data_IF_586465237656
#
_entry.id   IF_586465237656
#
_cell.length_a   1.000
_cell.length_b   1.000
_cell.length_c   1.000
_cell.angle_alpha   90.00
_cell.angle_beta   90.00
_cell.angle_gamma   90.00
#
_symmetry.space_group_name_H-M   'P 1'
#
loop_
_entity.id
_entity.type
_entity.pdbx_description
1 polymer ?
#
# COMPACT_ATOMS: atom_id res chain seq x y z
N UNK A 1 0.91 -21.56 13.34
CA UNK A 1 1.06 -21.66 11.81
C UNK A 1 0.05 -20.96 11.13
N UNK A 2 -0.66 -19.66 12.01
CA UNK A 2 -1.88 -18.56 11.34
C UNK A 2 -0.97 -17.67 10.15
N UNK A 3 0.06 -17.70 9.94
CA UNK A 3 0.98 -16.50 9.88
C UNK A 3 1.77 -16.97 8.58
N UNK A 4 1.85 -18.41 7.91
CA UNK A 4 2.50 -18.84 6.93
C UNK A 4 2.53 -18.22 5.73
N UNK A 5 3.80 -18.42 5.13
CA UNK A 5 3.76 -17.36 3.89
C UNK A 5 5.03 -16.39 3.99
N UNK A 6 4.74 -16.20 5.37
CA UNK A 6 5.66 -14.95 5.84
C UNK A 6 7.01 -15.30 6.73
N UNK A 7 8.30 -14.95 5.70
CA UNK A 7 9.59 -15.72 6.61
C UNK A 7 10.26 -14.75 7.37
N UNK A 8 9.87 -13.60 7.98
CA UNK A 8 9.92 -12.61 8.22
C UNK A 8 9.07 -11.98 9.81
N UNK A 9 9.14 -10.58 9.90
CA UNK A 9 8.42 -10.14 11.11
C UNK A 9 6.96 -9.51 10.79
N UNK A 10 5.91 -9.62 11.21
CA UNK A 10 4.65 -9.28 11.03
C UNK A 10 4.14 -7.81 11.89
N UNK A 11 4.16 -7.06 10.80
CA UNK A 11 2.97 -5.80 11.61
C UNK A 11 1.25 -5.88 11.51
N UNK A 12 0.76 -5.88 12.70
CA UNK A 12 -0.80 -6.18 12.69
C UNK A 12 -0.88 -4.84 12.93
N UNK A 13 -2.02 -3.78 11.73
CA UNK A 13 -2.17 -2.95 12.00
C UNK A 13 -4.02 -2.42 12.06
N UNK A 14 -4.52 -2.35 13.14
CA UNK A 14 -5.80 -1.84 13.40
C UNK A 14 -6.51 -0.75 13.54
N UNK A 15 -7.73 -0.80 13.00
CA UNK A 15 -8.22 0.70 13.06
C UNK A 15 -9.48 0.63 14.16
N UNK A 16 -9.79 1.61 14.39
CA UNK A 16 -10.64 2.09 15.58
C UNK A 16 -12.33 1.31 15.12
N UNK A 17 -12.94 0.32 16.03
CA UNK A 17 -14.31 0.05 15.31
C UNK A 17 -15.32 1.38 15.26
N UNK A 18 -14.91 2.32 16.10
CA UNK A 18 -16.10 3.42 16.23
C UNK A 18 -16.97 3.66 17.59
N UNK A 19 -17.22 4.45 18.03
CA UNK A 19 -18.05 4.43 19.31
C UNK A 19 -19.21 4.58 18.89
N UNK A 20 -19.97 4.08 19.65
CA UNK A 20 -21.47 3.25 19.53
C UNK A 20 -22.48 4.22 20.29
N UNK A 21 -21.95 5.35 20.97
CA UNK A 21 -22.48 6.22 21.53
C UNK A 21 -22.50 7.48 21.79
N UNK A 22 -21.04 7.56 20.87
CA UNK A 22 -21.55 9.24 21.51
C UNK A 22 -19.92 9.60 20.17
N UNK A 23 -20.45 10.94 19.50
CA UNK A 23 -19.85 11.44 18.47
C UNK A 23 -18.65 11.79 19.31
N UNK A 24 -17.33 11.74 18.41
CA UNK A 24 -16.01 12.16 19.08
C UNK A 24 -14.58 12.85 17.86
N UNK A 25 -14.20 13.25 18.15
CA UNK A 25 -13.26 13.33 16.95
C UNK A 25 -11.34 13.96 17.47
N UNK A 26 -10.58 14.15 16.85
CA UNK A 26 -9.40 14.57 16.98
C UNK A 26 -8.79 15.53 15.65
N UNK A 27 -8.61 16.72 15.66
CA UNK A 27 -7.56 17.35 15.18
C UNK A 27 -6.30 17.06 15.48
N UNK A 28 -5.20 17.13 14.73
CA UNK A 28 -3.87 17.60 15.12
C UNK A 28 -3.56 18.33 13.81
N UNK A 29 -2.80 19.12 14.30
CA UNK A 29 -1.97 20.40 13.40
C UNK A 29 -0.69 19.60 13.77
N UNK A 30 0.65 19.34 13.04
CA UNK A 30 1.81 18.92 13.15
C UNK A 30 2.42 19.84 12.22
N UNK A 31 3.59 19.73 12.14
CA UNK A 31 4.73 20.78 11.43
C UNK A 31 4.74 19.81 9.86
N UNK A 32 4.57 18.91 10.06
CA UNK A 32 4.59 18.17 8.67
C UNK A 32 3.50 17.45 8.13
N UNK A 33 2.66 17.52 9.14
CA UNK A 33 1.04 16.79 8.59
C UNK A 33 0.17 17.30 9.37
N UNK A 34 -0.86 17.33 9.04
CA UNK A 34 -2.26 17.46 9.11
C UNK A 34 -2.95 15.74 9.54
N UNK A 35 -3.74 15.41 10.40
CA UNK A 35 -4.98 14.78 11.13
C UNK A 35 -6.09 15.08 11.36
N UNK A 36 -6.90 14.71 10.70
CA UNK A 36 -7.97 14.28 10.94
C UNK A 36 -8.56 13.33 11.39
N UNK A 37 -9.82 12.90 12.84
CA UNK A 37 -10.23 11.72 12.95
C UNK A 37 -11.49 11.97 13.50
N UNK A 38 -12.97 11.20 13.39
CA UNK A 38 -13.75 11.57 13.16
C UNK A 38 -14.81 10.09 14.15
N UNK A 39 -15.46 9.54 14.39
CA UNK A 39 -16.22 8.67 14.87
C UNK A 39 -17.19 8.92 15.68
N UNK A 40 -18.37 7.97 15.63
CA UNK A 40 -19.18 7.91 16.35
C UNK A 40 -20.62 7.43 15.98
N UNK A 41 -21.56 6.97 16.40
CA UNK A 41 -22.80 6.17 16.19
C UNK A 41 -24.04 7.11 14.75
N UNK A 42 -23.96 6.29 13.93
CA UNK A 42 -24.34 6.27 12.95
C UNK A 42 -25.85 5.74 13.51
N UNK A 43 -26.56 4.74 13.84
CA UNK A 43 -27.52 4.61 14.82
C UNK A 43 -27.02 3.76 16.05
N UNK A 44 -27.27 4.79 17.15
CA UNK A 44 -27.14 4.22 18.99
C UNK A 44 -27.16 2.95 18.72
N UNK A 45 -25.89 2.52 19.69
CA UNK A 45 -26.15 1.12 20.11
C UNK A 45 -25.49 -0.57 18.99
N UNK A 46 -26.11 0.42 17.64
CA UNK A 46 -26.14 -0.48 16.41
C UNK A 46 -24.90 -0.47 15.23
N UNK A 47 -24.91 0.97 14.90
CA UNK A 47 -23.58 1.25 13.94
C UNK A 47 -23.41 2.53 14.14
N UNK A 48 -21.54 2.21 14.23
CA UNK A 48 -20.77 3.15 14.35
C UNK A 48 -19.58 3.72 13.06
N UNK A 49 -19.26 4.85 13.14
CA UNK A 49 -18.51 4.63 11.70
C UNK A 49 -17.47 5.82 12.76
N UNK A 50 -16.39 5.21 11.61
CA UNK A 50 -14.74 5.92 12.34
C UNK A 50 -14.14 6.17 11.14
N UNK A 51 -13.80 7.33 10.74
CA UNK A 51 -13.25 8.42 9.40
C UNK A 51 -11.86 9.38 9.75
N UNK A 52 -11.04 8.63 9.30
CA UNK A 52 -10.12 9.01 9.56
C UNK A 52 -9.29 10.08 7.86
N UNK A 53 -8.51 11.16 8.31
CA UNK A 53 -7.82 11.51 6.61
C UNK A 53 -5.99 12.20 7.71
N UNK A 54 -5.39 12.33 6.68
CA UNK A 54 -3.56 12.37 6.84
C UNK A 54 -3.51 13.13 5.58
N UNK A 55 -2.70 14.37 5.40
CA UNK A 55 -2.10 14.96 4.53
C UNK A 55 -0.67 15.86 4.94
N UNK A 56 -0.07 16.28 3.71
CA UNK A 56 0.91 16.83 3.89
C UNK A 56 0.64 18.45 3.44
N UNK A 57 0.64 18.98 4.18
CA UNK A 57 0.20 20.85 3.96
C UNK A 57 1.67 21.66 3.11
N UNK A 58 1.63 20.60 2.09
CA UNK A 58 2.54 21.56 1.53
C UNK A 58 2.17 22.75 0.39
N UNK A 59 0.79 22.95 0.45
CA UNK A 59 0.04 23.69 -0.10
C UNK A 59 0.11 25.31 0.82
N UNK A 60 -0.02 25.11 2.15
CA UNK A 60 -0.37 26.60 2.90
C UNK A 60 1.55 26.93 3.15
N UNK A 61 2.90 26.35 3.42
CA UNK A 61 3.78 26.69 3.43
C UNK A 61 4.54 26.82 2.15
N UNK A 62 3.57 26.35 0.96
CA UNK A 62 4.39 26.27 -0.22
C UNK A 62 5.25 27.55 -0.67
N UNK A 63 4.86 28.98 -0.23
CA UNK A 63 5.06 30.11 -0.67
C UNK A 63 6.62 30.59 0.39
N UNK A 64 6.26 29.30 1.94
CA UNK A 64 7.08 30.05 2.64
C UNK A 64 8.96 28.60 2.04
N UNK A 65 8.14 27.51 1.75
CA UNK A 65 9.20 26.84 1.42
C UNK A 65 9.99 27.05 -0.24
N UNK A 66 9.32 27.63 -1.27
CA UNK A 66 9.94 28.34 -2.15
C UNK A 66 10.53 29.70 -1.67
N UNK A 67 10.07 30.49 -0.95
CA UNK A 67 11.03 31.87 -0.46
C UNK A 67 12.12 30.99 0.45
N UNK A 68 12.28 30.29 1.07
CA UNK A 68 13.32 30.10 1.87
C UNK A 68 14.35 29.13 0.86
N UNK A 69 13.93 28.62 -0.57
CA UNK A 69 14.48 28.30 -1.47
C UNK A 69 15.14 26.66 -1.22
N UNK A 70 13.78 26.13 -0.34
CA UNK A 70 14.15 24.26 0.27
C UNK A 70 13.16 23.90 -0.60
N UNK A 71 13.62 23.00 -1.12
CA UNK A 71 12.79 21.54 -2.14
C UNK A 71 12.21 20.83 -1.65
N UNK A 72 10.39 21.86 -2.04
CA UNK A 72 9.19 20.76 -1.54
C UNK A 72 9.01 19.70 -2.79
N UNK A 73 9.51 18.73 -1.90
CA UNK A 73 9.63 17.44 -3.31
C UNK A 73 9.28 16.53 -2.69
N UNK A 74 8.02 16.03 -1.48
CA UNK A 74 7.64 14.97 -1.19
C UNK A 74 5.95 15.67 -0.84
N UNK A 75 5.12 14.44 -0.98
CA UNK A 75 3.79 14.89 -0.85
C UNK A 75 2.93 13.78 -0.49
N UNK A 76 1.83 13.70 0.31
CA UNK A 76 1.40 12.65 0.34
C UNK A 76 -0.37 12.90 1.10
N UNK A 77 -1.61 12.20 0.94
CA UNK A 77 -2.79 11.97 1.36
C UNK A 77 -3.19 11.06 1.79
N UNK A 78 -3.86 10.53 2.78
CA UNK A 78 -4.45 9.33 3.00
C UNK A 78 -5.86 9.76 3.58
N UNK A 79 -6.50 8.33 3.55
CA UNK A 79 -7.74 8.08 3.95
C UNK A 79 -8.17 7.05 4.23
N UNK A 80 -8.64 6.96 5.61
CA UNK A 80 -9.55 5.61 6.32
C UNK A 80 -10.70 5.66 6.53
N UNK A 81 -11.60 4.77 6.04
CA UNK A 81 -13.03 4.93 6.71
C UNK A 81 -13.04 3.55 6.89
N UNK A 82 -14.37 3.64 7.93
CA UNK A 82 -14.73 2.04 8.85
C UNK A 82 -16.16 2.64 9.17
N UNK A 83 -17.15 1.40 8.97
CA UNK A 83 -18.14 1.22 9.29
C UNK A 83 -18.32 -0.03 10.03
N UNK A 84 -18.68 0.33 10.93
CA UNK A 84 -19.17 -1.24 11.85
C UNK A 84 -20.58 -1.21 12.39
N UNK A 85 -21.32 -2.60 11.86
CA UNK A 85 -22.72 -2.59 12.06
C UNK A 85 -22.70 -4.03 13.17
N UNK A 86 -23.61 -4.12 14.04
CA UNK A 86 -23.79 -5.10 14.85
C UNK A 86 -25.26 -5.40 14.43
N UNK A 87 -25.50 -6.63 14.01
CA UNK A 87 -27.20 -7.30 13.55
C UNK A 87 -27.32 -7.78 14.55
N UNK A 88 -26.62 -8.70 15.51
CA UNK A 88 -27.40 -9.12 16.79
C UNK A 88 -25.95 -9.26 17.43
N UNK A 89 -26.17 -10.12 18.76
CA UNK A 89 -25.09 -10.21 19.87
C UNK A 89 -24.19 -11.17 19.14
N UNK A 90 -24.65 -12.15 17.97
CA UNK A 90 -23.91 -13.20 17.17
C UNK A 90 -23.41 -12.16 16.30
N UNK A 91 -23.88 -11.78 15.53
CA UNK A 91 -23.65 -10.80 13.83
C UNK A 91 -22.70 -9.30 13.69
N UNK A 92 -21.71 -9.34 14.07
CA UNK A 92 -20.80 -8.16 13.50
C UNK A 92 -20.56 -7.95 12.20
N UNK A 93 -20.41 -7.08 11.78
CA UNK A 93 -19.46 -6.59 10.17
C UNK A 93 -19.43 -5.25 10.19
N UNK A 94 -17.99 -5.82 9.68
CA UNK A 94 -17.25 -4.07 9.15
C UNK A 94 -16.74 -3.97 8.01
N UNK A 95 -17.08 -2.69 7.33
CA UNK A 95 -17.08 -2.60 6.03
C UNK A 95 -15.70 -1.47 6.50
N UNK A 96 -14.87 -1.62 5.80
CA UNK A 96 -13.22 -0.74 6.02
C UNK A 96 -12.86 -0.21 4.40
N UNK A 97 -12.58 1.45 4.27
CA UNK A 97 -12.06 1.41 3.26
C UNK A 97 -10.62 2.13 3.31
N UNK A 98 -9.13 2.18 2.77
CA UNK A 98 -8.45 3.01 2.93
C UNK A 98 -7.87 3.02 1.49
N UNK A 99 -7.71 4.32 1.31
CA UNK A 99 -6.84 5.49 0.23
C UNK A 99 -5.46 5.89 0.67
N UNK A 100 -4.20 5.70 0.45
CA UNK A 100 -3.18 6.56 0.34
C UNK A 100 -3.03 6.90 -1.19
N UNK A 101 -1.90 7.91 -1.11
CA UNK A 101 -1.25 8.12 -2.18
C UNK A 101 0.10 9.30 -1.79
N UNK A 102 1.39 9.02 -2.18
CA UNK A 102 2.61 9.64 -2.56
C UNK A 102 3.34 10.33 -3.33
N UNK A 103 3.70 11.07 -3.30
CA UNK A 103 4.32 11.82 -4.43
C UNK A 103 5.99 12.52 -4.31
N UNK A 104 6.89 11.93 -5.07
CA UNK A 104 7.80 12.38 -4.69
C UNK A 104 8.25 13.45 -5.98
N UNK A 105 8.98 14.20 -5.52
CA UNK A 105 9.54 15.12 -7.56
C UNK A 105 11.01 16.12 -6.70
N UNK A 106 11.95 15.32 -7.41
CA UNK A 106 13.33 16.28 -7.46
C UNK A 106 13.93 16.91 -9.01
N UNK A 107 13.64 17.56 -8.61
CA UNK A 107 14.67 18.46 -9.87
C UNK A 107 16.01 19.31 -9.82
N UNK A 108 16.92 18.78 -10.74
CA UNK A 108 18.54 19.33 -10.32
C UNK A 108 18.54 20.15 -11.62
N UNK A 109 19.06 21.49 -11.54
CA UNK A 109 20.00 22.52 -12.43
C UNK A 109 20.55 22.35 -12.34
N UNK A 110 22.23 22.02 -13.17
CA UNK A 110 23.29 22.43 -12.83
C UNK A 110 23.65 23.43 -14.09
N UNK A 111 24.70 24.30 -13.66
CA UNK A 111 24.79 25.05 -14.97
C UNK A 111 26.45 25.00 -14.79
N UNK A 112 27.80 24.93 -15.83
CA UNK A 112 29.29 24.81 -15.49
C UNK A 112 29.79 23.72 -15.10
N UNK A 113 30.16 22.61 -15.59
CA UNK A 113 31.04 21.62 -15.35
C UNK A 113 32.76 22.26 -15.21
N UNK A 114 33.20 23.14 -14.77
CA UNK A 114 34.17 22.89 -15.07
C UNK A 114 35.22 21.27 -15.01
N UNK A 115 35.72 20.80 -16.11
CA UNK A 115 36.39 19.35 -16.57
C UNK A 115 37.80 20.22 -17.20
N UNK A 116 39.18 19.70 -16.35
CA UNK A 116 40.50 19.85 -16.37
C UNK A 116 40.66 21.49 -16.54
N UNK A 117 40.08 21.98 -15.92
CA UNK A 117 40.11 23.76 -16.41
C UNK A 117 40.00 24.12 -17.38
N UNK A 118 39.16 23.68 -18.20
CA UNK A 118 38.49 24.54 -19.54
C UNK A 118 36.74 24.52 -18.72
N UNK A 119 36.32 25.73 -19.44
CA UNK A 119 35.26 25.89 -18.75
C UNK A 119 33.93 25.55 -20.10
N UNK A 120 33.54 24.23 -19.50
CA UNK A 120 32.29 23.63 -20.44
C UNK A 120 31.05 24.39 -19.69
N UNK A 121 30.09 24.42 -20.72
CA UNK A 121 29.00 25.19 -20.97
C UNK A 121 27.93 24.07 -21.28
N UNK A 122 28.12 23.17 -20.29
CA UNK A 122 27.33 22.19 -20.49
C UNK A 122 26.19 22.04 -19.31
N UNK A 123 24.77 22.05 -19.89
CA UNK A 123 23.34 22.42 -18.98
C UNK A 123 23.35 21.29 -18.48
N UNK A 124 22.93 20.48 -17.40
CA UNK A 124 22.19 19.81 -16.71
C UNK A 124 20.91 19.99 -16.24
N UNK A 125 19.66 19.32 -17.04
CA UNK A 125 18.69 19.27 -16.64
C UNK A 125 17.41 18.15 -15.98
N UNK A 126 17.83 17.75 -14.93
CA UNK A 126 17.38 16.54 -13.91
C UNK A 126 16.50 16.74 -13.53
N UNK A 127 15.40 15.75 -13.58
CA UNK A 127 13.73 15.76 -12.98
C UNK A 127 13.81 13.99 -13.06
N UNK A 128 13.77 13.85 -11.39
CA UNK A 128 13.06 12.33 -10.90
C UNK A 128 11.90 12.16 -10.44
N UNK A 129 11.09 11.38 -10.74
CA UNK A 129 9.66 11.42 -9.87
C UNK A 129 9.41 9.91 -9.43
N UNK A 130 8.91 9.83 -8.24
CA UNK A 130 8.39 8.29 -7.63
C UNK A 130 7.18 9.22 -6.90
N UNK A 131 6.19 8.20 -7.40
CA UNK A 131 4.50 7.83 -6.92
C UNK A 131 4.26 6.77 -6.81
N UNK A 132 3.74 6.49 -5.49
CA UNK A 132 2.80 5.36 -4.87
C UNK A 132 1.57 5.22 -4.14
N UNK A 133 0.57 4.30 -4.74
CA UNK A 133 -0.72 4.72 -4.41
C UNK A 133 -1.22 3.07 -4.04
N UNK A 134 -1.76 3.23 -2.62
CA UNK A 134 -2.76 2.36 -2.61
C UNK A 134 -3.73 2.21 -2.42
N UNK A 135 -4.92 1.07 -2.55
CA UNK A 135 -6.37 1.31 -2.26
C UNK A 135 -6.57 0.04 -1.52
N UNK A 136 -7.04 -0.12 -0.82
CA UNK A 136 -7.53 -1.48 0.15
C UNK A 136 -9.45 -0.81 0.76
N UNK A 137 -9.86 -2.34 0.02
CA UNK A 137 -10.99 -2.14 0.58
C UNK A 137 -11.87 -3.61 1.22
N UNK A 138 -12.36 -3.60 2.46
CA UNK A 138 -12.19 -5.00 3.00
C UNK A 138 -13.82 -5.09 3.64
N UNK A 139 -14.23 -6.31 3.63
CA UNK A 139 -16.19 -6.77 4.56
C UNK A 139 -15.21 -8.04 5.37
N UNK A 140 -15.58 -7.52 6.42
CA UNK A 140 -15.44 -8.30 7.63
C UNK A 140 -16.42 -8.79 7.90
N UNK A 141 -17.02 -10.07 8.08
CA UNK A 141 -18.36 -10.69 9.06
C UNK A 141 -17.50 -11.54 10.16
N UNK A 142 -18.04 -11.10 11.63
CA UNK A 142 -17.88 -12.30 12.61
C UNK A 142 -19.03 -12.79 13.23
N UNK A 143 -19.12 -14.05 13.37
CA UNK A 143 -20.11 -14.83 13.51
C UNK A 143 -19.97 -15.76 14.60
N UNK A 144 -20.94 -15.82 15.89
CA UNK A 144 -20.87 -16.59 16.67
C UNK A 144 -21.85 -17.75 17.02
N UNK A 145 -21.24 -18.87 16.43
CA UNK A 145 -22.10 -20.35 16.25
C UNK A 145 -22.75 -20.58 17.57
N UNK A 146 -22.08 -20.71 18.94
CA UNK A 146 -22.31 -20.76 19.98
C UNK A 146 -20.72 -19.91 21.41
N UNK A 147 -21.01 -20.31 22.04
CA UNK A 147 -20.09 -19.76 23.39
C UNK A 147 -18.72 -20.76 23.21
N UNK A 148 -18.53 -21.33 22.12
CA UNK A 148 -16.71 -22.29 21.89
C UNK A 148 -16.44 -22.20 20.34
N UNK A 149 -17.46 -21.34 19.29
CA UNK A 149 -17.24 -21.90 18.13
C UNK A 149 -17.16 -19.96 17.62
N UNK A 150 -16.34 -19.66 16.92
CA UNK A 150 -16.37 -18.27 16.67
C UNK A 150 -16.29 -18.34 15.26
N UNK A 151 -16.65 -17.53 14.42
CA UNK A 151 -16.03 -17.35 12.96
C UNK A 151 -15.73 -15.63 12.43
N UNK A 152 -14.77 -15.48 11.50
CA UNK A 152 -14.36 -14.72 10.79
C UNK A 152 -14.18 -14.68 9.38
N UNK A 153 -14.97 -13.85 9.01
CA UNK A 153 -14.90 -13.85 7.06
C UNK A 153 -14.57 -13.15 6.66
N UNK A 154 -13.44 -13.11 6.23
CA UNK A 154 -13.27 -11.67 5.22
C UNK A 154 -12.96 -11.76 4.05
N UNK A 155 -13.28 -10.82 3.36
CA UNK A 155 -13.17 -10.33 1.55
C UNK A 155 -12.76 -8.77 1.82
N UNK A 156 -11.42 -8.92 0.79
CA UNK A 156 -10.40 -7.94 0.38
C UNK A 156 -10.17 -7.59 -0.85
N UNK A 157 -10.19 -6.60 -1.19
CA UNK A 157 -9.22 -5.99 -2.39
C UNK A 157 -8.29 -5.47 -2.36
N UNK A 158 -7.26 -5.18 -2.91
CA UNK A 158 -6.33 -4.61 -2.50
C UNK A 158 -5.95 -4.23 -4.15
N UNK A 159 -5.25 -2.42 -4.48
CA UNK A 159 -4.75 -2.20 -5.64
C UNK A 159 -3.66 -1.41 -4.97
N UNK A 160 -2.07 -2.16 -5.58
CA UNK A 160 -0.88 -0.86 -5.27
C UNK A 160 -0.27 -0.70 -6.45
N UNK A 161 0.09 0.45 -6.54
CA UNK A 161 0.76 1.02 -8.00
C UNK A 161 1.70 1.83 -7.62
N UNK A 162 3.15 1.53 -7.97
CA UNK A 162 4.16 2.54 -7.76
C UNK A 162 4.54 2.88 -9.63
N UNK A 163 5.24 4.26 -9.61
CA UNK A 163 6.14 4.58 -11.03
C UNK A 163 7.06 5.38 -10.09
N UNK A 164 8.12 5.34 -11.06
CA UNK A 164 9.30 6.16 -11.09
C UNK A 164 9.85 6.59 -12.25
N UNK A 165 10.05 7.95 -12.61
CA UNK A 165 11.40 8.36 -13.90
C UNK A 165 11.79 9.02 -13.40
N UNK A 166 12.51 9.47 -14.55
CA UNK A 166 13.84 10.32 -14.35
C UNK A 166 13.97 10.88 -16.13
N UNK A 167 14.05 11.81 -16.09
CA UNK A 167 14.59 12.93 -17.04
C UNK A 167 15.69 13.92 -17.27
N UNK A 168 16.41 13.66 -17.92
CA UNK A 168 17.48 14.24 -17.71
C UNK A 168 17.84 14.81 -19.63
N UNK A 169 18.08 16.34 -19.37
CA UNK A 169 17.97 16.83 -20.51
C UNK A 169 19.57 17.60 -20.37
N UNK A 170 20.66 17.03 -21.14
CA UNK A 170 22.00 17.76 -21.47
C UNK A 170 22.50 18.36 -22.52
N UNK A 171 22.80 19.77 -22.20
CA UNK A 171 22.65 20.64 -23.38
C UNK A 171 24.23 21.75 -23.43
N UNK A 172 24.68 21.32 -24.69
CA UNK A 172 25.92 21.87 -25.23
C UNK A 172 25.81 23.13 -26.50
N UNK A 173 26.73 23.32 -26.87
CA UNK A 173 26.90 24.50 -27.91
C UNK A 173 26.15 23.75 -28.98
N UNK A 174 26.78 22.26 -29.03
CA UNK A 174 26.69 21.58 -30.42
C UNK A 174 25.39 20.61 -30.23
N UNK A 175 24.75 19.85 -28.70
CA UNK A 175 24.44 19.06 -28.84
C UNK A 175 23.06 19.30 -27.82
N UNK A 176 22.09 18.34 -27.73
CA UNK A 176 20.49 18.21 -26.74
C UNK A 176 20.22 17.09 -26.35
N UNK A 177 20.81 16.05 -25.46
CA UNK A 177 20.67 14.88 -25.10
C UNK A 177 19.81 14.96 -24.62
N UNK A 178 18.42 13.91 -25.02
CA UNK A 178 17.34 14.14 -24.12
C UNK A 178 17.62 12.36 -23.66
N UNK A 179 17.46 12.39 -22.20
CA UNK A 179 17.65 10.74 -21.57
C UNK A 179 16.13 10.79 -20.86
N UNK A 180 15.29 9.81 -21.54
CA UNK A 180 14.03 9.73 -20.17
C UNK A 180 14.08 7.96 -20.03
N UNK A 181 13.59 7.77 -18.71
CA UNK A 181 13.37 6.46 -17.85
C UNK A 181 11.85 6.64 -17.22
N UNK A 182 11.04 5.40 -18.00
CA UNK A 182 9.77 5.44 -16.92
C UNK A 182 10.04 4.21 -16.75
N UNK A 183 9.64 4.16 -15.19
CA UNK A 183 9.49 2.63 -14.83
C UNK A 183 7.69 2.37 -13.79
N UNK A 184 6.99 1.56 -14.28
CA UNK A 184 5.53 1.39 -13.30
C UNK A 184 5.44 -0.32 -13.03
N UNK A 185 4.86 -0.47 -12.22
CA UNK A 185 4.85 -1.86 -11.33
C UNK A 185 3.55 -1.57 -10.76
N UNK A 186 2.70 -2.53 -10.44
CA UNK A 186 1.42 -2.79 -9.48
C UNK A 186 1.21 -4.48 -9.41
N UNK A 187 0.59 -4.50 -8.56
CA UNK A 187 -0.44 -5.62 -8.18
C UNK A 187 -1.53 -5.39 -7.49
N UNK A 188 -2.86 -6.06 -7.60
CA UNK A 188 -4.13 -6.04 -7.62
C UNK A 188 -3.98 -7.55 -6.83
N UNK A 189 -4.83 -7.46 -5.54
CA UNK A 189 -5.38 -8.84 -5.04
C UNK A 189 -6.80 -9.09 -4.68
N UNK A 190 -7.31 -10.18 -4.92
CA UNK A 190 -8.80 -10.26 -4.49
C UNK A 190 -8.42 -11.04 -3.50
N UNK A 191 -8.78 -11.08 -2.51
CA UNK A 191 -8.91 -11.78 -0.88
C UNK A 191 -10.19 -12.22 -0.35
N UNK A 192 -9.93 -13.66 -0.29
CA UNK A 192 -11.11 -14.62 0.32
C UNK A 192 -10.61 -15.82 1.54
N UNK A 193 -11.19 -14.60 3.15
CA UNK A 193 -10.26 -15.42 4.11
C UNK A 193 -11.44 -15.81 5.14
N UNK A 194 -11.68 -16.96 5.46
CA UNK A 194 -12.76 -17.46 6.82
C UNK A 194 -11.48 -18.47 8.11
N UNK A 195 -11.39 -17.85 9.02
CA UNK A 195 -10.88 -18.23 10.49
C UNK A 195 -11.80 -18.88 11.23
N UNK A 196 -11.25 -19.63 12.19
CA UNK A 196 -12.49 -20.05 13.18
C UNK A 196 -11.72 -20.29 14.48
N UNK A 197 -11.79 -19.78 15.42
CA UNK A 197 -11.60 -20.12 16.79
C UNK A 197 -12.67 -20.86 17.70
N UNK A 198 -11.94 -22.19 18.32
CA UNK A 198 -12.60 -23.03 18.40
C UNK A 198 -12.14 -23.45 19.86
N UNK A 199 -12.92 -23.19 20.71
CA UNK A 199 -12.48 -23.27 22.37
C UNK A 199 -13.49 -24.75 23.04
N UNK A 200 -13.25 -25.80 22.99
CA UNK A 200 -13.36 -26.80 23.55
C UNK A 200 -13.68 -26.80 25.04
N UNK A 201 -12.36 -26.54 25.68
CA UNK A 201 -12.05 -25.74 26.98
C UNK A 201 -11.39 -24.76 27.33
N UNK A 202 -11.37 -24.13 28.37
CA UNK A 202 -10.28 -22.99 28.80
C UNK A 202 -8.71 -22.94 28.42
N UNK A 203 -8.67 -24.28 28.38
CA UNK A 203 -7.08 -25.38 28.16
C UNK A 203 -6.92 -25.60 26.67
N UNK A 204 -7.52 -25.68 26.02
CA UNK A 204 -7.43 -26.21 24.75
C UNK A 204 -8.30 -25.34 23.62
N UNK A 205 -7.79 -24.51 22.59
CA UNK A 205 -7.90 -23.70 21.69
C UNK A 205 -7.41 -24.07 20.28
N UNK A 206 -8.17 -24.54 19.65
CA UNK A 206 -8.03 -24.80 18.53
C UNK A 206 -8.20 -23.65 17.28
N UNK A 207 -6.97 -23.24 16.59
CA UNK A 207 -7.64 -22.13 15.64
C UNK A 207 -7.50 -22.40 14.17
N UNK A 208 -8.33 -22.61 13.03
CA UNK A 208 -8.03 -22.80 11.81
C UNK A 208 -8.73 -21.75 10.78
N UNK A 209 -8.20 -22.13 9.58
CA UNK A 209 -8.90 -21.58 8.56
C UNK A 209 -8.21 -21.49 7.25
N UNK A 210 -8.86 -20.60 6.28
CA UNK A 210 -8.07 -21.22 5.24
C UNK A 210 -8.70 -19.69 4.16
N UNK A 211 -7.56 -19.56 2.99
CA UNK A 211 -7.27 -17.94 2.45
C UNK A 211 -7.09 -18.47 1.05
N UNK A 212 -7.85 -17.88 0.12
CA UNK A 212 -7.94 -17.94 -1.42
C UNK A 212 -7.41 -16.15 -1.63
N UNK A 213 -6.18 -16.30 -2.52
CA UNK A 213 -6.01 -14.67 -3.21
C UNK A 213 -5.59 -14.88 -4.52
N UNK A 214 -6.53 -14.50 -5.35
CA UNK A 214 -6.09 -14.34 -6.85
C UNK A 214 -5.38 -12.71 -6.94
N UNK A 215 -4.26 -12.92 -7.16
CA UNK A 215 -3.11 -11.88 -7.69
C UNK A 215 -3.57 -11.30 -9.39
N UNK A 216 -3.03 -9.91 -9.17
CA UNK A 216 -3.15 -9.57 -10.55
C UNK A 216 -1.98 -8.62 -10.87
N UNK A 217 -1.07 -9.50 -11.43
CA UNK A 217 0.62 -8.62 -11.85
C UNK A 217 0.54 -7.73 -12.68
N UNK A 218 0.42 -6.53 -12.74
CA UNK A 218 1.03 -5.51 -13.61
C UNK A 218 2.22 -5.15 -13.91
N UNK A 219 2.89 -5.98 -15.04
CA UNK A 219 4.72 -5.65 -15.10
C UNK A 219 5.01 -5.12 -15.67
N UNK A 220 6.11 -4.86 -15.38
CA UNK A 220 7.22 -3.57 -15.51
C UNK A 220 7.11 -2.96 -16.78
N UNK A 221 6.18 -1.87 -16.90
CA UNK A 221 6.60 -0.91 -18.09
C UNK A 221 8.17 -0.59 -17.69
N UNK A 222 8.71 -0.31 -19.10
CA UNK A 222 10.24 0.41 -18.99
C UNK A 222 10.15 1.29 -20.09
N UNK A 223 10.30 2.57 -20.29
CA UNK A 223 10.80 3.44 -21.64
C UNK A 223 11.83 4.13 -21.73
N UNK A 224 12.72 3.68 -22.18
CA UNK A 224 14.04 5.06 -22.55
C UNK A 224 14.27 5.29 -24.32
N UNK A 225 13.92 6.69 -24.26
CA UNK A 225 14.54 7.47 -25.24
C UNK A 225 15.95 7.80 -25.13
N UNK A 226 16.59 8.17 -26.24
CA UNK A 226 18.02 8.65 -26.28
C UNK A 226 17.97 9.43 -27.22
N UNK A 227 18.45 10.50 -27.31
CA UNK A 227 19.07 11.66 -28.68
C UNK A 227 17.90 12.09 -29.63
N UNK A 228 17.98 13.52 -29.35
CA UNK A 228 17.65 14.68 -30.56
C UNK A 228 19.08 15.46 -31.08
N UNK A 229 20.08 15.56 -32.05
CA UNK A 229 20.57 16.15 -32.60
C UNK A 229 20.04 17.80 -32.92
N UNK A 230 21.26 18.72 -33.08
CA UNK A 230 21.14 19.99 -33.62
C UNK A 230 20.13 20.24 -35.06
N UNK A 231 19.83 19.31 -35.74
CA UNK A 231 19.20 19.61 -37.13
C UNK A 231 17.77 18.68 -37.22
N UNK A 232 17.27 18.43 -35.99
CA UNK A 232 16.23 17.60 -35.57
C UNK A 232 16.14 16.22 -36.15
N UNK A 233 16.63 15.57 -36.05
CA UNK A 233 17.05 14.03 -36.20
C UNK A 233 17.23 13.37 -35.05
N UNK A 234 16.22 12.53 -35.11
CA UNK A 234 15.63 11.67 -33.99
C UNK A 234 16.72 10.60 -33.94
N UNK A 235 17.84 10.12 -33.82
CA UNK A 235 18.54 9.06 -33.72
C UNK A 235 18.32 8.43 -32.65
N UNK A 236 17.28 7.69 -32.38
CA UNK A 236 16.90 6.45 -31.17
C UNK A 236 17.77 5.68 -31.46
N UNK A 237 18.48 5.34 -30.00
CA UNK A 237 19.45 4.67 -30.01
C UNK A 237 19.11 3.28 -29.20
N UNK A 238 17.71 3.06 -28.42
CA UNK A 238 17.11 2.32 -28.31
C UNK A 238 15.71 2.39 -27.50
N UNK A 239 14.93 2.30 -28.03
CA UNK A 239 13.39 2.82 -27.32
C UNK A 239 13.11 0.93 -27.23
N UNK A 240 13.17 0.37 -25.86
CA UNK A 240 12.98 -0.68 -25.69
C UNK A 240 11.35 -0.02 -24.88
N UNK A 241 10.30 -0.52 -24.98
CA UNK A 241 9.28 -0.34 -24.84
C UNK A 241 8.08 -1.86 -24.42
N UNK A 242 8.60 -2.15 -23.07
CA UNK A 242 7.56 -3.53 -22.88
C UNK A 242 6.51 -3.25 -22.37
N UNK A 243 5.89 -2.57 -23.40
CA UNK A 243 4.11 -2.34 -23.48
C UNK A 243 3.12 -3.22 -23.49
N UNK A 244 3.59 -4.79 -24.35
CA UNK A 244 2.84 -5.66 -24.37
C UNK A 244 3.18 -7.03 -23.68
N UNK A 245 3.74 -6.90 -22.28
CA UNK A 245 3.66 -7.21 -21.09
C UNK A 245 2.34 -7.77 -20.73
N UNK A 246 1.68 -8.70 -20.73
CA UNK A 246 0.00 -9.12 -20.15
C UNK A 246 0.05 -8.96 -19.07
N UNK A 247 -0.98 -8.57 -17.73
CA UNK A 247 -1.33 -8.71 -17.05
C UNK A 247 -1.04 -10.45 -16.42
N UNK A 248 -0.64 -10.77 -15.44
CA UNK A 248 -0.22 -12.29 -15.06
C UNK A 248 -1.02 -12.28 -14.33
N UNK A 249 -2.10 -13.55 -13.82
CA UNK A 249 -2.58 -14.03 -12.95
C UNK A 249 -1.80 -15.33 -12.36
N UNK A 250 -2.13 -14.69 -11.27
CA UNK A 250 -1.76 -16.08 -9.83
C UNK A 250 -2.59 -16.39 -9.02
N UNK A 251 -2.33 -17.34 -8.54
CA UNK A 251 -3.82 -18.22 -7.38
C UNK A 251 -3.09 -18.88 -6.47
N UNK A 252 -3.40 -18.31 -5.00
CA UNK A 252 -2.90 -18.71 -3.87
C UNK A 252 -4.04 -19.26 -3.13
N UNK A 253 -3.56 -20.59 -2.74
CA UNK A 253 -4.92 -20.95 -1.89
C UNK A 253 -4.00 -21.53 -0.46
N UNK A 254 -3.69 -21.22 0.54
CA UNK A 254 -3.59 -21.59 1.69
C UNK A 254 -4.21 -22.34 2.83
N UNK A 255 -4.05 -23.38 4.04
CA UNK A 255 -5.02 -24.23 4.88
C UNK A 255 -3.91 -24.00 6.21
N UNK A 256 -4.50 -23.50 6.84
CA UNK A 256 -3.96 -23.89 8.44
C UNK A 256 -4.76 -24.39 9.64
N UNK A 257 -3.72 -25.12 10.37
CA UNK A 257 -4.62 -25.49 11.67
C UNK A 257 -3.55 -25.17 13.06
N UNK A 258 -3.83 -24.47 13.95
CA UNK A 258 -2.74 -24.38 15.37
C UNK A 258 -3.50 -24.69 16.54
N UNK A 259 -3.20 -25.73 17.47
CA UNK A 259 -3.74 -25.91 18.76
C UNK A 259 -2.71 -25.62 20.24
N UNK A 260 -3.79 -24.19 20.58
CA UNK A 260 -3.27 -23.85 21.80
C UNK A 260 -3.01 -24.60 23.45
N UNK A 261 -3.01 -25.39 23.47
CA UNK A 261 -2.66 -26.42 24.44
C UNK A 261 -2.08 -26.36 25.93
N UNK A 262 -2.76 -26.48 26.81
CA UNK A 262 -2.60 -26.30 28.30
C UNK A 262 -2.26 -27.78 29.02
N UNK A 263 -1.34 -28.40 28.82
CA UNK A 263 -1.27 -29.32 30.02
C UNK A 263 -0.71 -29.16 31.58
N UNK A 264 -1.66 -29.79 31.98
CA UNK A 264 -1.49 -29.47 33.78
C UNK A 264 -1.26 -27.91 34.06
N UNK A 265 -0.08 -27.33 34.97
CA UNK A 265 0.07 -26.26 35.39
C UNK A 265 1.62 -25.58 34.67
N UNK A 266 2.26 -26.13 33.91
CA UNK A 266 3.69 -25.86 33.85
C UNK A 266 3.92 -25.96 32.19
N UNK A 267 2.86 -26.64 31.40
CA UNK A 267 3.50 -26.49 29.99
C UNK A 267 2.48 -26.26 29.18
N UNK A 268 2.66 -25.68 28.33
CA UNK A 268 1.73 -25.08 27.21
C UNK A 268 2.35 -25.03 25.91
N UNK A 269 1.78 -26.03 24.81
CA UNK A 269 2.14 -26.36 24.09
C UNK A 269 1.50 -25.17 22.26
N UNK A 270 2.26 -25.35 21.77
CA UNK A 270 0.97 -24.48 20.25
C UNK A 270 2.13 -24.94 18.75
N UNK A 271 1.30 -26.32 19.34
CA UNK A 271 1.65 -27.04 17.04
C UNK A 271 0.48 -26.62 16.39
N UNK A 272 1.46 -26.35 15.14
CA UNK A 272 0.16 -26.34 14.16
C UNK A 272 1.07 -26.51 13.18
N UNK A 273 0.35 -26.58 11.83
CA UNK A 273 0.51 -26.80 10.16
C UNK A 273 -0.19 -26.00 9.71
N UNK A 274 1.00 -25.34 8.67
CA UNK A 274 0.65 -24.68 7.84
C UNK A 274 0.42 -25.60 6.07
N UNK A 275 -0.42 -25.23 4.65
CA UNK A 275 0.27 -25.62 3.64
C UNK A 275 -0.52 -24.35 2.69
N UNK A 276 0.22 -23.90 1.68
CA UNK A 276 0.11 -23.14 0.80
C UNK A 276 0.45 -23.93 -0.73
N UNK A 277 -0.49 -23.64 -1.16
CA UNK A 277 -0.55 -23.87 -3.06
C UNK A 277 -0.42 -22.88 -3.88
N UNK A 278 0.39 -22.45 -4.45
CA UNK A 278 0.34 -21.55 -5.72
C UNK A 278 0.18 -22.08 -6.96
N UNK A 279 -0.23 -21.23 -8.20
CA UNK A 279 -0.34 -21.77 -9.16
C UNK A 279 -0.42 -20.26 -10.01
N UNK A 280 0.61 -19.67 -11.00
CA UNK A 280 0.62 -19.03 -12.12
C UNK A 280 0.19 -18.96 -13.11
N UNK A 281 -0.62 -18.35 -14.12
CA UNK A 281 -0.70 -18.05 -15.21
C UNK A 281 0.46 -17.48 -16.18
N UNK A 282 1.29 -18.01 -16.84
CA UNK A 282 2.00 -18.17 -17.19
C UNK A 282 2.88 -19.44 -17.48
N UNK A 283 3.82 -19.58 -18.84
CA UNK A 283 3.97 -20.62 -19.28
C UNK A 283 5.43 -20.97 -18.42
#
# INVERSE_FOLDING_TARGET
>A
ARYGGRTSSIIDVRTNDGNLQETHGTIGVGVLSEKFHLEGPIFKGKTAYSISARGMHTFLFDGIFRAANIPANYYFFDFNGKVTHKFSDKDRLFLNAYYGRDIFYYRDNEGDVIIDGIEDNTEYDDKTYIRWGNLLTSARWNHVFNGRLFSNTTVAFTDYRMRMGYNSTEKNEDTNNLYKFDYGSGIKDLTAKIDFDYTPSPKHIIKFGGEYVRHTYIPETYTTVEKENHYGQVLTDTTYSNNKEKNRVGHELSAYIEDDLTIGKRLTLNPGIHIAMFRTGGR
#
